data_IF_937728987973
#
_entry.id   IF_937728987973
#
_cell.length_a   1.000
_cell.length_b   1.000
_cell.length_c   1.000
_cell.angle_alpha   90.00
_cell.angle_beta   90.00
_cell.angle_gamma   90.00
#
_symmetry.space_group_name_H-M   'P 1'
#
loop_
_entity.id
_entity.type
_entity.pdbx_description
1 polymer ?
#
# COMPACT_ATOMS: atom_id res chain seq x y z
N UNK A 1 -4.22 -33.07 -23.45
CA UNK A 1 -3.70 -31.90 -23.77
C UNK A 1 -4.51 -30.78 -23.20
N UNK A 2 -4.04 -30.70 -21.41
CA UNK A 2 -4.36 -30.11 -20.64
C UNK A 2 -4.20 -28.88 -20.85
N UNK A 3 -4.94 -28.23 -21.08
CA UNK A 3 -4.88 -26.58 -20.86
C UNK A 3 -4.76 -25.98 -19.09
N UNK A 4 -3.28 -26.09 -18.98
CA UNK A 4 -2.59 -25.78 -18.25
C UNK A 4 -2.80 -23.16 -18.04
N UNK A 5 -3.94 -23.51 -17.78
CA UNK A 5 -4.58 -21.74 -17.85
C UNK A 5 -2.89 -20.92 -17.65
N UNK A 6 -2.24 -20.28 -18.23
CA UNK A 6 -1.59 -19.79 -18.15
C UNK A 6 -1.75 -18.43 -16.70
N UNK A 7 -1.87 -19.04 -15.99
CA UNK A 7 -2.07 -18.15 -14.32
C UNK A 7 -0.85 -17.13 -14.51
N UNK A 8 0.09 -17.12 -14.72
CA UNK A 8 1.17 -15.84 -14.63
C UNK A 8 0.53 -14.99 -15.74
N UNK A 9 0.51 -15.19 -16.93
CA UNK A 9 0.06 -14.30 -17.79
C UNK A 9 -1.12 -13.46 -17.57
N UNK A 10 -2.64 -13.74 -16.49
CA UNK A 10 -3.44 -13.71 -16.30
C UNK A 10 -3.48 -12.60 -15.14
N UNK A 11 -2.35 -13.38 -14.10
CA UNK A 11 -2.19 -12.66 -13.12
C UNK A 11 -1.51 -11.18 -13.03
N UNK A 12 -0.71 -11.36 -13.84
CA UNK A 12 0.01 -10.24 -14.45
C UNK A 12 -0.73 -8.96 -15.06
N UNK A 13 -1.11 -9.43 -16.47
CA UNK A 13 -2.50 -8.75 -16.87
C UNK A 13 -3.47 -7.35 -16.13
N UNK A 14 -4.13 -8.70 -15.31
CA UNK A 14 -5.10 -8.14 -14.18
C UNK A 14 -4.32 -7.44 -13.21
N UNK A 15 -2.98 -7.56 -12.94
CA UNK A 15 -2.24 -6.60 -11.73
C UNK A 15 -2.24 -4.70 -12.85
N UNK A 16 -1.80 -5.22 -13.83
CA UNK A 16 -1.75 -4.07 -15.27
C UNK A 16 -2.87 -3.32 -14.93
N UNK A 17 -4.15 -4.19 -15.07
CA UNK A 17 -5.63 -3.14 -15.76
C UNK A 17 -5.98 -2.42 -14.30
N UNK A 18 -5.72 -3.56 -12.61
CA UNK A 18 -6.05 -2.73 -11.88
C UNK A 18 -4.91 -1.48 -11.37
N UNK A 19 -3.57 -1.48 -11.96
CA UNK A 19 -2.92 -0.54 -12.23
C UNK A 19 -3.48 0.76 -12.60
N UNK A 20 -3.83 0.36 -13.23
CA UNK A 20 -4.83 1.44 -14.70
C UNK A 20 -6.04 2.13 -14.07
N UNK A 21 -6.66 1.06 -13.53
CA UNK A 21 -7.77 1.88 -12.58
C UNK A 21 -7.59 2.42 -11.81
N UNK A 22 -6.64 2.21 -10.91
CA UNK A 22 -5.66 3.07 -9.32
C UNK A 22 -5.28 4.40 -10.23
N UNK A 23 -4.72 4.32 -11.02
CA UNK A 23 -4.47 5.35 -11.86
C UNK A 23 -5.47 6.77 -12.41
N UNK A 24 -6.20 5.69 -12.90
CA UNK A 24 -7.58 6.20 -13.61
C UNK A 24 -8.24 7.27 -12.29
N UNK A 25 -8.28 6.64 -11.16
CA UNK A 25 -9.18 7.57 -10.02
C UNK A 25 -8.21 8.11 -8.82
N UNK A 26 -6.48 7.91 -9.25
CA UNK A 26 -5.56 9.00 -8.45
C UNK A 26 -5.74 10.23 -9.27
N UNK A 27 -5.69 10.22 -10.45
CA UNK A 27 -5.78 11.37 -11.65
C UNK A 27 -6.45 12.34 -11.06
N UNK A 28 -7.89 12.35 -10.05
CA UNK A 28 -8.48 13.55 -9.40
C UNK A 28 -7.92 14.22 -8.43
N UNK A 29 -6.90 13.41 -7.45
CA UNK A 29 -6.10 13.44 -6.73
C UNK A 29 -4.45 14.32 -6.90
N UNK A 30 -4.45 14.32 -8.12
CA UNK A 30 -2.70 14.65 -8.99
C UNK A 30 -2.86 16.07 -8.24
N UNK A 31 -3.27 16.95 -7.94
CA UNK A 31 -2.26 18.03 -7.17
C UNK A 31 -2.10 18.55 -5.74
N UNK A 32 -2.68 16.94 -5.09
CA UNK A 32 -1.76 16.36 -3.63
C UNK A 32 -0.43 16.31 -3.70
N UNK A 33 0.38 17.22 -2.95
CA UNK A 33 1.73 16.56 -2.49
C UNK A 33 2.49 14.94 -3.01
N UNK A 34 3.08 14.87 -4.07
CA UNK A 34 3.73 13.56 -4.44
C UNK A 34 2.92 12.64 -5.30
N UNK A 35 1.65 12.92 -5.29
CA UNK A 35 0.40 12.52 -6.44
C UNK A 35 0.85 11.99 -7.73
N UNK A 36 1.67 12.91 -8.09
CA UNK A 36 1.79 12.95 -9.82
C UNK A 36 3.39 12.19 -9.73
N UNK A 37 4.63 12.38 -8.77
CA UNK A 37 5.32 11.07 -8.60
C UNK A 37 4.36 9.39 -8.33
N UNK A 38 3.80 9.66 -7.60
CA UNK A 38 2.87 8.51 -7.05
C UNK A 38 2.30 7.38 -8.94
N UNK A 39 1.28 8.34 -9.63
CA UNK A 39 0.98 8.01 -10.63
C UNK A 39 2.09 7.84 -12.07
N UNK A 40 3.73 8.31 -11.55
CA UNK A 40 4.43 8.10 -12.59
C UNK A 40 4.93 6.55 -11.89
N UNK A 41 5.65 6.13 -10.88
CA UNK A 41 5.33 4.85 -10.09
C UNK A 41 4.60 4.23 -9.91
N UNK A 42 3.38 4.24 -10.56
CA UNK A 42 1.92 3.16 -11.27
C UNK A 42 2.35 2.88 -12.89
N UNK A 43 2.40 4.08 -13.37
CA UNK A 43 2.53 4.04 -14.89
C UNK A 43 3.80 2.88 -15.13
N UNK A 44 4.64 3.33 -14.49
CA UNK A 44 6.23 2.12 -14.66
C UNK A 44 5.86 0.58 -14.77
N UNK A 45 4.74 0.79 -13.39
CA UNK A 45 4.58 -1.08 -12.83
C UNK A 45 4.00 -1.16 -14.22
N UNK A 46 2.78 -0.69 -14.47
CA UNK A 46 1.45 -0.96 -15.65
C UNK A 46 2.48 -1.39 -17.07
N UNK A 47 3.26 -0.49 -16.87
CA UNK A 47 4.18 -0.88 -18.25
C UNK A 47 5.23 -2.16 -17.89
N UNK A 48 5.45 -2.62 -16.91
CA UNK A 48 6.49 -3.63 -16.77
C UNK A 48 4.89 -4.85 -16.80
N UNK A 49 3.91 -4.82 -16.30
CA UNK A 49 2.93 -5.97 -15.92
C UNK A 49 2.10 -6.13 -17.14
N UNK A 50 1.71 -5.05 -18.04
CA UNK A 50 2.01 -5.39 -19.65
C UNK A 50 2.88 -6.11 -20.65
N UNK A 51 4.27 -5.67 -20.32
CA UNK A 51 5.26 -5.79 -21.24
C UNK A 51 5.87 -7.35 -21.04
N UNK A 52 5.89 -7.68 -19.46
CA UNK A 52 5.92 -9.08 -19.18
C UNK A 52 4.76 -10.39 -19.48
N UNK A 53 3.53 -9.87 -18.79
CA UNK A 53 2.25 -10.25 -19.17
C UNK A 53 2.33 -10.66 -20.79
N UNK A 54 2.02 -10.23 -21.59
CA UNK A 54 2.30 -10.44 -23.04
C UNK A 54 3.40 -10.77 -23.68
N UNK A 55 5.17 -10.81 -22.66
CA UNK A 55 6.33 -11.38 -23.12
C UNK A 55 5.73 -12.87 -22.95
N UNK A 56 5.20 -13.10 -21.87
CA UNK A 56 5.24 -14.87 -21.70
C UNK A 56 4.32 -15.89 -22.44
N UNK A 57 3.52 -14.94 -23.68
CA UNK A 57 2.83 -15.20 -24.53
C UNK A 57 3.14 -15.67 -26.03
N UNK A 58 4.58 -14.93 -26.19
CA UNK A 58 5.14 -14.51 -27.14
C UNK A 58 6.51 -15.27 -27.43
N UNK A 59 6.98 -16.32 -27.96
CA UNK A 59 7.91 -17.61 -28.35
C UNK A 59 8.43 -17.09 -29.29
N UNK A 60 8.50 -15.86 -30.09
CA UNK A 60 9.14 -15.48 -31.00
C UNK A 60 10.29 -14.41 -30.48
N UNK A 61 11.52 -14.59 -31.13
CA UNK A 61 12.93 -13.96 -30.18
C UNK A 61 12.27 -12.25 -30.23
N UNK A 62 12.45 -11.95 -31.58
CA UNK A 62 12.57 -10.57 -31.76
C UNK A 62 11.22 -9.50 -30.84
N UNK A 63 10.50 -9.81 -31.07
CA UNK A 63 9.33 -9.40 -30.09
C UNK A 63 9.24 -10.18 -28.74
N UNK A 64 10.03 -11.31 -28.12
CA UNK A 64 9.96 -11.16 -26.98
C UNK A 64 11.01 -10.83 -26.50
N UNK A 65 11.87 -10.29 -27.01
CA UNK A 65 13.31 -9.47 -26.81
C UNK A 65 12.43 -7.80 -26.33
N UNK A 66 11.84 -7.79 -27.04
CA UNK A 66 11.49 -6.03 -26.94
C UNK A 66 10.45 -5.92 -26.02
N UNK A 67 9.51 -6.63 -25.93
CA UNK A 67 8.50 -6.92 -24.67
C UNK A 67 9.77 -6.95 -23.52
N UNK A 68 10.21 -8.27 -22.90
CA UNK A 68 11.64 -8.14 -21.78
C UNK A 68 11.96 -5.89 -21.87
N UNK A 69 12.61 -5.95 -22.83
CA UNK A 69 12.96 -4.35 -22.88
C UNK A 69 12.05 -3.55 -21.90
N UNK A 70 10.93 -3.56 -22.67
CA UNK A 70 9.88 -2.75 -22.47
C UNK A 70 9.58 -3.01 -20.41
N UNK A 71 9.32 -4.30 -20.52
CA UNK A 71 9.86 -4.38 -18.82
C UNK A 71 10.75 -4.21 -18.30
N UNK A 72 11.85 -4.51 -18.62
CA UNK A 72 13.03 -4.07 -17.19
C UNK A 72 12.87 -2.24 -17.32
N UNK A 73 12.01 -1.42 -18.36
CA UNK A 73 12.28 -0.03 -18.63
C UNK A 73 11.24 0.34 -17.85
N UNK A 74 9.86 -0.27 -17.92
CA UNK A 74 8.62 -0.11 -16.39
C UNK A 74 9.66 -0.41 -14.74
N UNK A 75 10.05 -1.71 -14.94
CA UNK A 75 10.55 -2.08 -13.62
C UNK A 75 11.65 -0.82 -12.92
N UNK A 76 12.53 -0.47 -13.98
CA UNK A 76 13.40 0.74 -13.61
C UNK A 76 13.10 2.41 -13.32
N UNK A 77 11.31 2.36 -13.74
CA UNK A 77 10.70 3.74 -13.20
C UNK A 77 10.24 3.40 -11.83
N UNK A 78 9.92 2.28 -11.28
CA UNK A 78 9.45 2.31 -10.00
C UNK A 78 10.11 2.83 -9.03
N UNK A 79 12.09 2.87 -8.70
CA UNK A 79 12.51 3.01 -7.71
C UNK A 79 12.60 4.57 -7.53
N UNK A 80 12.81 5.37 -8.24
CA UNK A 80 13.34 6.82 -8.47
C UNK A 80 11.73 7.95 -8.40
N UNK A 81 10.67 7.98 -9.24
CA UNK A 81 9.66 7.71 -9.10
C UNK A 81 8.98 7.78 -7.72
N UNK A 82 8.82 6.97 -6.99
CA UNK A 82 8.43 6.17 -5.62
C UNK A 82 9.20 6.63 -4.54
N UNK A 83 10.34 6.95 -4.33
CA UNK A 83 11.24 8.05 -3.81
C UNK A 83 10.74 9.42 -3.95
N UNK A 84 10.24 9.94 -4.93
CA UNK A 84 9.70 11.36 -5.86
C UNK A 84 8.53 11.60 -4.73
N UNK A 85 7.61 10.36 -4.49
CA UNK A 85 6.49 10.62 -3.32
C UNK A 85 6.82 10.63 -2.61
N UNK A 86 7.33 9.43 -1.60
CA UNK A 86 8.23 9.79 -0.35
C UNK A 86 8.19 10.93 0.11
N UNK A 87 8.90 11.73 -0.62
CA UNK A 87 9.63 13.11 -0.47
C UNK A 87 8.47 14.17 -0.64
N UNK A 88 7.44 13.82 -1.72
CA UNK A 88 6.50 15.08 -1.94
C UNK A 88 5.64 14.78 -0.72
N UNK A 89 5.35 13.57 -0.20
CA UNK A 89 4.40 13.31 0.98
C UNK A 89 4.72 13.89 2.31
N UNK A 90 6.03 13.30 2.58
CA UNK A 90 6.62 13.85 4.04
C UNK A 90 6.92 15.03 3.89
N UNK A 91 6.64 15.77 3.00
CA UNK A 91 7.27 17.47 2.81
C UNK A 91 8.32 17.81 2.80
N UNK A 92 9.12 17.08 1.87
CA UNK A 92 10.44 17.36 1.75
C UNK A 92 10.96 17.53 0.16
N UNK A 93 9.80 18.33 -0.07
CA UNK A 93 9.48 18.52 -1.53
C UNK A 93 10.81 19.83 -2.22
N UNK A 94 11.51 20.02 -1.64
CA UNK A 94 12.65 20.84 -2.12
C UNK A 94 13.76 19.93 -2.40
N UNK A 95 13.87 19.06 -1.98
CA UNK A 95 14.87 17.90 -2.17
C UNK A 95 14.38 16.94 -3.59
N UNK A 96 13.23 17.35 -4.45
CA UNK A 96 13.09 17.19 -5.43
C UNK A 96 13.45 18.00 -6.51
N UNK A 97 13.54 19.14 -6.23
CA UNK A 97 14.29 19.95 -7.01
C UNK A 97 16.26 20.22 -6.88
N UNK A 98 16.80 19.29 -6.60
CA UNK A 98 17.59 18.90 -6.23
C UNK A 98 18.73 18.81 -7.31
N UNK A 99 20.03 18.83 -7.26
CA UNK A 99 20.98 18.11 -8.31
C UNK A 99 20.93 16.58 -8.32
N UNK A 100 20.70 16.16 -6.97
CA UNK A 100 20.82 14.83 -6.43
C UNK A 100 19.76 14.52 -7.02
N UNK A 101 18.48 14.42 -6.69
CA UNK A 101 17.54 14.00 -7.08
C UNK A 101 17.43 13.71 -8.82
N UNK A 102 17.68 14.71 -9.17
CA UNK A 102 18.06 15.22 -10.85
C UNK A 102 18.92 13.76 -10.95
N UNK A 103 19.31 13.43 -11.08
CA UNK A 103 21.12 12.56 -10.67
C UNK A 103 20.40 10.88 -10.78
N UNK A 104 19.43 11.18 -9.78
CA UNK A 104 19.34 9.81 -9.68
C UNK A 104 17.78 9.18 -10.67
N UNK A 105 17.14 10.74 -11.02
CA UNK A 105 16.18 10.26 -12.30
C UNK A 105 17.01 9.96 -13.43
N UNK A 106 17.99 10.77 -13.66
CA UNK A 106 18.81 10.24 -14.84
C UNK A 106 18.76 8.74 -14.85
N UNK A 107 19.37 8.08 -14.24
CA UNK A 107 19.29 7.16 -14.23
C UNK A 107 18.39 5.53 -15.08
N UNK A 108 16.81 5.85 -14.45
CA UNK A 108 16.09 5.41 -15.29
C UNK A 108 15.91 5.98 -16.51
N UNK A 109 15.74 7.12 -16.87
CA UNK A 109 16.02 7.56 -18.41
C UNK A 109 17.23 6.99 -19.01
N UNK A 110 18.67 6.99 -18.66
CA UNK A 110 19.36 6.38 -19.10
C UNK A 110 19.22 4.77 -19.83
N UNK A 111 18.94 4.60 -18.60
CA UNK A 111 18.55 3.13 -19.06
C UNK A 111 17.84 2.87 -20.15
N UNK A 112 16.14 3.89 -19.84
CA UNK A 112 15.87 3.81 -21.11
C UNK A 112 16.04 3.82 -22.61
N UNK A 113 16.99 4.62 -22.75
CA UNK A 113 17.96 5.04 -23.81
C UNK A 113 18.79 3.95 -24.49
N UNK A 114 20.01 3.73 -23.02
CA UNK A 114 20.51 2.27 -23.52
C UNK A 114 20.20 0.79 -23.86
N UNK A 115 18.77 0.37 -23.68
CA UNK A 115 18.20 -0.88 -23.68
C UNK A 115 18.04 -1.41 -24.82
N UNK A 116 17.61 -0.85 -25.79
CA UNK A 116 17.11 -1.03 -27.80
C UNK A 116 18.74 -1.44 -27.57
N UNK A 117 19.68 -0.47 -27.31
CA UNK A 117 21.33 -0.63 -27.99
C UNK A 117 22.13 -2.09 -27.24
N UNK A 118 21.38 -2.26 -26.42
CA UNK A 118 21.83 -3.55 -25.96
C UNK A 118 22.49 -4.35 -26.65
N UNK A 119 22.18 -4.84 -27.60
CA UNK A 119 22.59 -5.56 -28.63
C UNK A 119 23.81 -5.37 -29.34
N UNK A 120 24.51 -4.09 -29.34
CA UNK A 120 25.47 -3.74 -29.84
C UNK A 120 26.68 -3.46 -28.41
N UNK A 121 26.59 -3.27 -27.21
CA UNK A 121 27.68 -2.72 -25.82
C UNK A 121 27.40 -4.38 -25.19
N UNK A 122 26.39 -5.26 -24.82
CA UNK A 122 25.93 -5.97 -23.98
C UNK A 122 26.34 -5.56 -22.51
N UNK A 123 26.07 -4.46 -22.11
CA UNK A 123 26.36 -3.74 -21.06
C UNK A 123 25.01 -4.25 -19.85
N UNK A 124 23.83 -4.80 -20.26
CA UNK A 124 22.61 -5.14 -19.29
C UNK A 124 22.37 -6.36 -19.40
N UNK A 125 22.60 -6.84 -20.44
CA UNK A 125 22.50 -8.48 -20.40
C UNK A 125 23.24 -9.17 -21.83
N UNK A 126 23.30 -10.84 -21.74
CA UNK A 126 23.78 -11.18 -22.49
C UNK A 126 23.44 -12.43 -23.22
N UNK A 127 23.49 -13.24 -23.67
CA UNK A 127 22.94 -14.53 -23.79
C UNK A 127 21.37 -14.99 -23.84
N UNK A 128 20.57 -13.76 -24.52
CA UNK A 128 18.96 -14.26 -24.50
C UNK A 128 18.39 -14.94 -25.07
N UNK A 129 18.18 -16.04 -24.44
CA UNK A 129 16.81 -17.25 -25.09
C UNK A 129 15.78 -17.39 -24.40
N UNK A 130 14.74 -17.68 -25.00
CA UNK A 130 13.55 -18.09 -24.43
C UNK A 130 13.75 -19.74 -24.34
N UNK A 131 13.44 -19.64 -22.76
CA UNK A 131 13.29 -20.69 -22.26
C UNK A 131 11.99 -21.43 -21.26
N UNK A 132 11.26 -21.63 -22.23
CA UNK A 132 9.55 -21.92 -21.68
C UNK A 132 9.63 -22.66 -20.33
N UNK A 133 9.02 -22.46 -19.87
CA UNK A 133 9.05 -23.47 -18.34
C UNK A 133 6.95 -23.17 -18.05
N UNK A 134 6.56 -24.44 -18.05
CA UNK A 134 5.05 -24.60 -17.82
C UNK A 134 4.39 -23.79 -18.79
N UNK A 135 4.68 -24.18 -20.04
CA UNK A 135 3.91 -23.37 -21.29
C UNK A 135 3.90 -21.87 -21.68
N UNK A 136 4.71 -21.10 -20.50
CA UNK A 136 4.66 -19.64 -20.88
C UNK A 136 6.35 -19.66 -21.28
N UNK A 137 6.37 -18.50 -22.48
CA UNK A 137 7.60 -18.03 -22.87
C UNK A 137 8.70 -16.91 -21.76
N UNK A 138 8.80 -18.10 -20.55
CA UNK A 138 9.94 -17.25 -20.11
C UNK A 138 11.49 -17.34 -20.65
N UNK A 139 12.05 -16.41 -20.04
CA UNK A 139 13.75 -15.71 -20.31
C UNK A 139 14.79 -16.15 -19.94
N UNK A 140 15.75 -16.96 -20.39
CA UNK A 140 17.14 -16.36 -19.54
C UNK A 140 17.86 -15.99 -20.46
N UNK A 141 18.54 -14.80 -19.75
CA UNK A 141 19.94 -14.46 -19.79
C UNK A 141 20.79 -14.27 -18.97
N UNK A 142 22.33 -13.08 -19.20
CA UNK A 142 22.84 -13.48 -18.17
C UNK A 142 23.18 -12.07 -17.64
N UNK A 143 22.73 -11.10 -16.61
CA UNK A 143 23.33 -10.24 -16.40
C UNK A 143 24.64 -9.53 -16.11
N UNK A 144 24.94 -8.84 -16.70
CA UNK A 144 25.87 -7.93 -16.58
C UNK A 144 26.32 -7.24 -15.51
N UNK A 145 27.74 -6.41 -15.14
CA UNK A 145 27.94 -5.93 -13.88
C UNK A 145 27.00 -4.31 -13.89
N UNK A 146 26.90 -3.72 -14.79
CA UNK A 146 26.34 -2.73 -15.21
C UNK A 146 24.36 -2.37 -14.64
N UNK A 147 23.92 -3.84 -14.80
CA UNK A 147 22.66 -4.21 -14.44
C UNK A 147 22.65 -4.96 -12.81
N UNK A 148 23.35 -5.41 -12.35
CA UNK A 148 22.99 -5.33 -10.91
C UNK A 148 23.29 -4.32 -10.00
N UNK A 149 24.63 -3.05 -10.69
CA UNK A 149 24.52 -1.89 -10.07
C UNK A 149 22.84 -0.83 -10.10
N UNK A 150 22.71 -0.99 -11.00
CA UNK A 150 20.62 -0.88 -11.44
C UNK A 150 19.92 -1.44 -10.68
N UNK A 151 20.18 -3.11 -10.49
CA UNK A 151 19.17 -3.29 -9.09
C UNK A 151 19.78 -3.35 -8.14
N UNK A 152 20.62 -3.17 -7.69
CA UNK A 152 21.03 -2.92 -5.87
C UNK A 152 20.73 -1.33 -5.77
N UNK A 153 21.06 -0.35 -6.85
CA UNK A 153 20.54 1.26 -6.60
C UNK A 153 19.15 1.65 -6.47
N UNK A 154 18.81 0.24 -7.38
CA UNK A 154 17.03 0.38 -7.37
C UNK A 154 16.40 -0.03 -6.09
N UNK A 155 17.16 -1.15 -5.58
CA UNK A 155 16.87 -1.49 -4.38
C UNK A 155 17.02 -0.80 -3.15
N UNK A 156 18.15 -0.05 -3.19
CA UNK A 156 18.60 0.91 -1.82
C UNK A 156 17.64 2.31 -2.11
N UNK A 157 17.02 2.78 -3.34
CA UNK A 157 16.40 3.86 -3.39
C UNK A 157 14.78 3.75 -3.08
N UNK A 158 13.85 2.30 -3.08
CA UNK A 158 13.19 1.72 -2.90
C UNK A 158 13.02 1.24 -1.15
N UNK A 159 13.91 0.88 -0.55
CA UNK A 159 14.19 1.01 0.87
C UNK A 159 14.85 2.65 1.28
N UNK A 160 15.47 3.61 0.83
CA UNK A 160 15.16 4.88 1.50
C UNK A 160 13.69 5.44 1.36
N UNK A 161 12.55 4.96 0.41
CA UNK A 161 11.30 6.15 0.14
C UNK A 161 10.68 5.10 1.57
N UNK A 162 10.63 3.85 1.30
CA UNK A 162 10.02 2.82 2.63
C UNK A 162 10.57 3.21 3.77
N UNK A 163 11.59 3.76 4.02
CA UNK A 163 12.14 3.93 5.53
C UNK A 163 11.33 5.39 5.64
N UNK A 164 11.25 6.62 4.47
CA UNK A 164 10.68 7.68 4.50
C UNK A 164 9.56 7.66 5.29
N UNK A 165 8.54 6.73 4.65
CA UNK A 165 7.13 6.97 4.95
C UNK A 165 7.12 6.07 5.94
N UNK A 166 7.95 5.04 6.01
CA UNK A 166 7.92 4.47 7.89
C UNK A 166 8.04 5.87 9.00
N UNK A 167 8.94 6.21 8.67
CA UNK A 167 9.21 7.09 9.48
C UNK A 167 8.14 8.39 9.40
N UNK A 168 7.55 8.96 8.53
CA UNK A 168 6.58 10.07 8.85
C UNK A 168 4.89 8.67 9.13
N UNK A 169 4.98 7.57 9.29
CA UNK A 169 3.97 6.67 9.78
C UNK A 169 4.24 6.57 11.26
N UNK A 170 5.56 6.52 11.74
CA UNK A 170 5.55 6.47 13.19
C UNK A 170 5.82 7.47 13.85
N UNK A 171 6.25 8.95 13.28
CA UNK A 171 6.31 10.39 13.74
C UNK A 171 4.95 10.73 13.88
N UNK A 172 3.87 10.68 12.85
CA UNK A 172 2.88 11.09 12.50
C UNK A 172 1.49 10.88 13.12
N UNK A 173 1.93 9.12 13.68
CA UNK A 173 1.22 8.12 14.22
C UNK A 173 0.46 8.72 15.20
N UNK A 174 0.97 9.84 16.08
CA UNK A 174 0.76 10.70 17.35
C UNK A 174 0.66 12.42 17.37
N UNK A 175 -0.26 12.54 16.38
CA UNK A 175 -0.53 13.89 16.75
C UNK A 175 -1.61 13.39 18.06
N UNK A 176 -0.64 13.32 19.30
CA UNK A 176 -1.20 12.48 20.31
C UNK A 176 -2.90 12.40 20.52
N UNK A 177 -3.62 11.27 20.26
CA UNK A 177 -4.76 10.92 20.23
C UNK A 177 -4.97 10.58 21.51
N UNK A 178 -5.90 11.44 22.36
CA UNK A 178 -6.45 10.73 23.96
C UNK A 178 -7.41 10.32 23.34
N UNK A 179 -7.07 8.50 23.66
CA UNK A 179 -8.36 7.77 23.83
C UNK A 179 -9.39 8.08 24.88
N UNK A 180 -9.99 8.33 25.49
CA UNK A 180 -10.75 7.77 26.68
C UNK A 180 -11.56 6.62 26.64
N UNK A 181 -11.18 5.60 27.51
CA UNK A 181 -12.13 4.96 27.49
C UNK A 181 -12.43 4.75 29.13
N UNK A 182 -13.96 4.42 29.25
CA UNK A 182 -15.08 4.90 30.37
C UNK A 182 -16.05 3.38 30.08
N UNK A 183 -16.02 2.72 31.08
CA UNK A 183 -17.04 2.00 30.96
C UNK A 183 -17.95 1.82 32.58
N UNK A 184 -19.07 1.80 31.88
CA UNK A 184 -20.38 1.71 33.20
C UNK A 184 -21.57 0.79 33.24
N UNK A 185 -21.46 0.43 34.74
CA UNK A 185 -22.94 -0.65 34.17
C UNK A 185 -24.36 0.85 34.79
N UNK A 186 -25.33 0.56 34.01
CA UNK A 186 -26.56 1.01 33.58
C UNK A 186 -27.66 0.33 33.45
N UNK A 187 -28.16 0.22 35.03
CA UNK A 187 -29.08 -0.99 34.91
C UNK A 187 -28.51 -2.52 35.06
N UNK A 188 -29.25 -3.20 33.61
CA UNK A 188 -28.77 -4.64 33.29
C UNK A 188 -27.50 -4.66 32.04
N UNK A 189 -27.61 -3.27 32.04
CA UNK A 189 -26.16 -3.26 30.99
C UNK A 189 -25.09 -2.81 30.95
N UNK A 190 -24.04 -3.26 30.68
CA UNK A 190 -22.70 -2.98 30.50
C UNK A 190 -22.59 -2.12 29.15
N UNK A 191 -21.64 -0.68 29.66
CA UNK A 191 -21.46 0.37 28.64
C UNK A 191 -20.37 0.76 28.43
N UNK A 192 -19.51 0.19 27.52
CA UNK A 192 -18.59 0.66 26.90
C UNK A 192 -18.19 2.37 26.22
N UNK A 193 -17.93 3.05 26.39
CA UNK A 193 -16.95 4.50 25.68
C UNK A 193 -16.10 4.45 24.97
N UNK A 194 -15.49 4.63 23.96
CA UNK A 194 -14.13 4.43 23.30
C UNK A 194 -14.44 6.43 22.98
N UNK A 195 -13.54 6.75 23.11
CA UNK A 195 -13.73 8.97 22.81
C UNK A 195 -12.03 8.37 21.94
N UNK A 196 -12.17 9.34 20.94
CA UNK A 196 -10.68 9.72 20.35
C UNK A 196 -10.72 11.30 20.23
N UNK A 197 -9.79 12.12 19.85
CA UNK A 197 -9.52 13.47 19.31
C UNK A 197 -8.89 13.54 17.90
N UNK A 198 -9.63 12.17 17.04
CA UNK A 198 -9.00 12.46 15.76
C UNK A 198 -9.88 13.27 15.19
N UNK A 199 -9.92 13.22 13.81
CA UNK A 199 -10.24 14.22 12.72
C UNK A 199 -11.97 13.72 12.32
N UNK A 200 -12.71 12.76 13.31
CA UNK A 200 -14.08 12.14 13.32
C UNK A 200 -13.94 10.86 11.82
N UNK A 201 -14.69 10.22 12.10
CA UNK A 201 -15.17 8.91 11.05
C UNK A 201 -16.22 10.33 10.39
N UNK A 202 -16.46 10.18 8.95
CA UNK A 202 -17.43 10.76 7.36
C UNK A 202 -18.28 10.36 7.88
N UNK A 203 -19.40 11.19 8.00
CA UNK A 203 -20.74 10.84 8.05
C UNK A 203 -21.72 10.19 7.03
N UNK A 204 -20.48 9.81 6.01
CA UNK A 204 -21.45 8.69 5.19
C UNK A 204 -20.83 6.92 5.84
N UNK A 205 -19.80 6.96 6.27
CA UNK A 205 -19.22 5.68 6.84
C UNK A 205 -19.70 5.50 8.57
N UNK A 206 -20.28 5.93 8.68
CA UNK A 206 -21.32 6.31 10.40
C UNK A 206 -22.71 5.98 10.00
N UNK A 207 -23.00 6.53 8.84
CA UNK A 207 -24.51 5.77 8.44
C UNK A 207 -24.52 4.81 7.60
N UNK A 208 -23.16 4.23 7.38
CA UNK A 208 -23.35 2.88 6.44
C UNK A 208 -23.24 1.60 7.52
N UNK A 209 -22.35 2.36 8.95
CA UNK A 209 -22.26 1.54 9.98
C UNK A 209 -23.95 1.44 10.68
N UNK A 210 -24.53 2.28 10.33
CA UNK A 210 -25.60 2.75 11.05
C UNK A 210 -26.71 1.65 10.78
N UNK A 211 -27.12 1.94 9.44
CA UNK A 211 -27.87 1.38 8.16
C UNK A 211 -28.16 -0.14 7.88
N UNK A 212 -26.99 -0.29 7.92
CA UNK A 212 -25.94 -1.98 7.90
C UNK A 212 -25.83 -2.74 6.60
N UNK A 213 -25.73 -1.82 5.52
CA UNK A 213 -25.37 -1.94 4.51
C UNK A 213 -24.25 -1.47 3.58
N UNK A 214 -23.34 -2.63 3.42
CA UNK A 214 -22.13 -2.54 2.46
C UNK A 214 -22.15 -2.66 1.25
N UNK A 215 -21.73 -1.06 0.68
CA UNK A 215 -21.84 -1.36 -0.64
C UNK A 215 -20.15 -1.31 -1.28
N UNK A 216 -19.20 -2.35 -1.50
CA UNK A 216 -18.15 -2.75 -1.77
C UNK A 216 -17.06 -1.76 -2.54
N UNK A 217 -17.43 0.05 -2.23
CA UNK A 217 -16.78 1.10 -2.91
C UNK A 217 -15.57 1.82 -2.70
N UNK A 218 -15.82 1.68 -1.14
CA UNK A 218 -15.22 2.93 -0.77
C UNK A 218 -14.60 2.35 0.51
N UNK A 219 -13.58 2.56 1.08
CA UNK A 219 -12.83 2.24 2.13
C UNK A 219 -11.61 0.78 2.84
N UNK A 220 -10.03 1.34 2.66
CA UNK A 220 -9.05 0.08 3.60
C UNK A 220 -9.30 0.45 5.37
N UNK A 221 -10.02 1.48 5.56
CA UNK A 221 -10.27 1.63 6.97
C UNK A 221 -11.34 0.61 7.85
N UNK A 222 -12.87 0.43 7.06
CA UNK A 222 -13.81 -0.03 7.89
C UNK A 222 -14.25 -1.62 7.92
N UNK A 223 -12.93 -2.54 7.45
CA UNK A 223 -13.17 -3.69 8.29
C UNK A 223 -13.35 -3.95 10.10
N UNK A 224 -12.46 -3.31 10.66
CA UNK A 224 -12.20 -3.65 11.81
C UNK A 224 -13.48 -2.60 12.61
N UNK A 225 -13.89 -2.29 12.35
CA UNK A 225 -15.46 -1.23 12.96
C UNK A 225 -16.35 -2.34 12.53
N UNK A 226 -16.23 -2.68 11.40
CA UNK A 226 -17.59 -3.94 10.98
C UNK A 226 -17.55 -5.27 11.69
N UNK A 227 -15.85 -5.89 12.13
CA UNK A 227 -15.77 -6.68 13.00
C UNK A 227 -16.20 -6.24 14.49
N UNK A 228 -16.05 -4.98 14.87
CA UNK A 228 -16.80 -4.79 16.19
C UNK A 228 -18.18 -4.79 16.49
N UNK A 229 -18.75 -3.99 15.21
CA UNK A 229 -20.34 -4.08 15.27
C UNK A 229 -20.53 -5.50 15.21
N UNK A 230 -20.34 -6.55 14.38
CA UNK A 230 -21.03 -7.74 14.36
C UNK A 230 -20.63 -8.66 15.91
N UNK A 231 -19.31 -8.55 16.38
CA UNK A 231 -19.07 -8.78 18.13
C UNK A 231 -19.95 -8.79 19.06
N UNK A 232 -20.59 -7.17 18.79
CA UNK A 232 -21.71 -6.43 19.89
C UNK A 232 -22.44 -7.02 19.51
N UNK A 233 -23.33 -7.03 18.09
CA UNK A 233 -24.53 -7.71 17.94
C UNK A 233 -24.94 -9.51 18.32
N UNK A 234 -23.68 -10.04 17.79
CA UNK A 234 -23.83 -11.38 18.70
C UNK A 234 -23.91 -11.74 19.69
N UNK A 235 -23.52 -10.77 21.09
CA UNK A 235 -23.40 -10.73 22.10
C UNK A 235 -24.78 -10.08 23.10
N UNK A 236 -26.02 -9.48 21.51
CA UNK A 236 -26.95 -9.46 21.95
C UNK A 236 -27.12 -7.48 21.96
N UNK A 237 -26.18 -6.91 21.88
CA UNK A 237 -25.69 -6.09 22.42
C UNK A 237 -25.99 -4.60 20.93
N UNK A 238 -25.71 -3.31 21.54
CA UNK A 238 -25.79 -2.39 20.39
C UNK A 238 -24.75 -1.51 20.28
N UNK A 239 -23.80 -0.77 19.24
CA UNK A 239 -22.97 0.07 18.71
C UNK A 239 -23.59 1.17 18.32
N UNK A 240 -23.48 2.63 18.55
CA UNK A 240 -23.59 3.71 18.22
C UNK A 240 -22.22 4.21 18.11
N UNK A 241 -22.04 5.17 17.23
CA UNK A 241 -21.34 6.61 17.07
C UNK A 241 -21.82 7.83 16.96
N UNK A 242 -20.44 8.30 18.00
CA UNK A 242 -20.86 9.79 17.69
C UNK A 242 -20.03 10.76 16.95
N UNK A 243 -19.67 10.81 15.70
CA UNK A 243 -18.87 11.20 15.21
C UNK A 243 -18.83 12.72 14.88
N UNK A 244 -17.77 13.53 15.24
CA UNK A 244 -18.02 15.06 14.62
C UNK A 244 -16.03 15.59 14.25
N UNK A 245 -15.71 17.08 13.66
CA UNK A 245 -14.79 17.21 13.50
C UNK A 245 -13.78 17.64 14.37
N UNK A 246 -14.02 17.26 15.57
CA UNK A 246 -13.08 17.26 16.96
C UNK A 246 -12.66 15.84 17.21
N UNK A 247 -13.58 14.57 16.68
CA UNK A 247 -12.97 13.41 16.84
C UNK A 247 -14.43 12.41 16.63
N UNK A 248 -14.18 11.00 17.22
CA UNK A 248 -15.00 10.03 17.20
C UNK A 248 -15.51 9.13 18.72
N UNK A 249 -17.01 9.31 19.42
CA UNK A 249 -16.82 8.46 20.55
C UNK A 249 -17.89 6.90 19.77
N UNK A 250 -17.16 6.10 20.11
CA UNK A 250 -17.90 4.44 19.78
C UNK A 250 -18.42 4.51 21.75
N UNK A 251 -19.66 3.86 21.56
CA UNK A 251 -20.62 3.18 22.40
C UNK A 251 -21.12 1.71 21.96
N UNK A 252 -20.77 1.23 23.26
CA UNK A 252 -21.23 -0.44 22.92
C UNK A 252 -22.15 -0.45 24.32
N UNK A 253 -23.20 -0.96 24.14
CA UNK A 253 -23.88 -1.67 25.32
C UNK A 253 -24.32 -3.15 25.09
N UNK A 254 -23.83 -3.45 26.16
CA UNK A 254 -24.23 -5.17 25.96
C UNK A 254 -24.74 -5.20 27.25
N UNK A 255 -26.12 -6.64 27.43
CA UNK A 255 -26.60 -6.94 28.36
C UNK A 255 -25.67 -7.48 29.37
N UNK A 256 -25.31 -7.17 30.46
CA UNK A 256 -24.67 -7.88 31.53
C UNK A 256 -25.70 -8.40 33.01
N UNK A 257 -25.31 -9.66 32.97
CA UNK A 257 -26.30 -9.98 34.28
C UNK A 257 -25.32 -10.57 35.24
N UNK A 258 -25.22 -9.57 36.33
CA UNK A 258 -25.07 -9.02 37.30
C UNK A 258 -23.85 -10.16 38.14
N UNK A 259 -23.76 -11.35 37.92
CA UNK A 259 -23.12 -12.48 38.90
C UNK A 259 -21.51 -12.46 38.81
N UNK A 260 -21.66 -10.84 40.23
CA UNK A 260 -19.89 -10.97 40.54
C UNK A 260 -19.09 -11.99 40.51
N UNK A 261 -17.89 -11.31 39.24
CA UNK A 261 -16.77 -11.95 39.41
C UNK A 261 -16.07 -11.25 40.97
N UNK A 262 -15.49 -12.42 41.66
CA UNK A 262 -15.11 -12.07 43.14
C UNK A 262 -13.65 -10.93 42.67
N UNK A 263 -14.05 -9.77 44.32
CA UNK A 263 -12.85 -9.35 43.92
C UNK A 263 -11.49 -9.65 44.63
N UNK A 264 -10.55 -10.17 43.46
CA UNK A 264 -9.40 -9.92 44.13
C UNK A 264 -8.39 -8.64 44.35
N UNK A 265 -8.44 -8.42 45.70
CA UNK A 265 -8.18 -7.29 46.40
C UNK A 265 -6.30 -7.55 46.05
N UNK A 266 -5.53 -7.13 45.70
CA UNK A 266 -3.89 -6.41 44.89
C UNK A 266 -4.12 -5.02 45.89
N UNK A 267 -4.20 -5.07 47.00
CA UNK A 267 -3.30 -3.97 48.18
C UNK A 267 -1.88 -3.73 47.13
N UNK A 268 -1.61 -2.69 46.82
CA UNK A 268 -0.71 -1.98 47.12
C UNK A 268 0.32 -1.38 47.94
N UNK A 269 0.82 -1.66 48.57
CA UNK A 269 1.59 -1.13 49.65
C UNK A 269 2.54 0.60 48.78
N UNK A 270 2.73 1.79 49.23
CA UNK A 270 3.93 2.34 49.63
C UNK A 270 3.38 3.80 49.98
N UNK A 271 3.25 4.04 51.57
CA UNK A 271 3.80 5.66 51.87
C UNK A 271 5.10 5.58 51.93
N UNK A 272 5.78 6.80 50.78
CA UNK A 272 6.98 7.49 51.33
C UNK A 272 7.24 8.12 53.01
N UNK A 273 7.81 7.71 53.98
CA UNK A 273 8.82 8.75 55.20
C UNK A 273 9.70 9.51 54.30
N UNK A 274 9.64 10.70 54.83
CA UNK A 274 10.56 11.81 54.73
C UNK A 274 11.63 11.41 55.60
#
# INVERSE_FOLDING_TARGET
>A
MSVYLAWPVLVTLAAGIGTLALISYLFQYRDRPGAKWFILTLAGQSLFCFAYGFGLTVFTEPLRRWLEMLALVGLSWLGVPFLGFALGYTGRGRLLRSRGFKLLLSFPALTTVLLPFNAWHGLVWRDFSIDPVYGVATVSYSFQPLAFLGILGAGTVVAVAAFLLVENAIVHDSESPTVTVSATIDGDDFVARVSDGGPGIPDYEVQTLQDGDETALEHGSGLGLWLVKWGVLRLGGDLTFESSGAGTTARVRLPYDGESAGTEDVSQTSSPSA
#
